data_IF_690641536230
#
_entry.id   IF_690641536230
#
_cell.length_a   1.000
_cell.length_b   1.000
_cell.length_c   1.000
_cell.angle_alpha   90.00
_cell.angle_beta   90.00
_cell.angle_gamma   90.00
#
_symmetry.space_group_name_H-M   'P 1'
#
loop_
_entity.id
_entity.type
_entity.pdbx_description
1 polymer ?
#
# COMPACT_ATOMS: atom_id res chain seq x y z
N UNK A 1 -19.72 60.26 16.73
CA UNK A 1 -20.50 59.20 16.26
C UNK A 1 -19.75 57.85 15.86
N UNK A 2 -19.54 57.04 16.75
CA UNK A 2 -19.00 55.33 16.00
C UNK A 2 -19.36 55.27 14.37
N UNK A 3 -18.38 54.57 13.81
CA UNK A 3 -19.12 53.30 13.46
C UNK A 3 -17.61 52.58 12.84
N UNK A 4 -16.73 51.96 13.58
CA UNK A 4 -15.93 50.71 13.83
C UNK A 4 -16.58 49.67 12.41
N UNK A 5 -15.96 49.36 11.06
CA UNK A 5 -16.24 48.16 10.79
C UNK A 5 -14.95 47.60 10.60
N UNK A 6 -14.86 46.36 11.24
CA UNK A 6 -14.36 45.49 11.50
C UNK A 6 -14.77 44.48 10.53
N UNK A 7 -13.29 44.62 9.42
CA UNK A 7 -13.00 43.30 8.41
C UNK A 7 -12.42 42.00 8.89
N UNK A 8 -13.49 41.17 9.24
CA UNK A 8 -13.15 39.93 9.67
C UNK A 8 -12.04 39.15 8.69
N UNK A 9 -10.85 38.99 8.71
CA UNK A 9 -10.47 38.15 8.05
C UNK A 9 -10.96 36.90 7.96
N UNK A 10 -11.17 36.02 6.93
CA UNK A 10 -11.66 35.03 7.02
C UNK A 10 -10.57 33.98 6.44
N UNK A 11 -9.63 34.04 7.11
CA UNK A 11 -8.53 32.57 6.76
C UNK A 11 -8.79 31.66 6.34
N UNK A 12 -9.45 31.16 5.10
CA UNK A 12 -9.53 29.69 5.39
C UNK A 12 -8.61 29.04 5.15
N UNK A 13 -7.51 28.72 6.26
CA UNK A 13 -6.83 27.77 6.37
C UNK A 13 -7.42 26.67 5.90
N UNK A 14 -6.91 26.74 4.25
CA UNK A 14 -7.18 25.22 3.83
C UNK A 14 -6.38 24.23 4.24
N UNK A 15 -6.98 23.22 5.34
CA UNK A 15 -5.88 22.06 6.07
C UNK A 15 -5.94 21.51 4.94
N UNK A 16 -4.80 21.25 4.71
CA UNK A 16 -4.29 20.55 3.84
C UNK A 16 -3.95 19.11 3.87
N UNK A 17 -5.44 18.10 4.33
CA UNK A 17 -5.34 16.33 4.57
C UNK A 17 -4.20 15.99 4.26
N UNK A 18 -2.85 15.77 5.26
CA UNK A 18 -2.06 15.11 4.72
C UNK A 18 -2.26 13.63 4.91
N UNK A 19 -1.99 12.96 3.75
CA UNK A 19 -2.22 11.58 4.20
C UNK A 19 -1.49 11.12 5.08
N UNK A 20 -1.97 9.93 6.15
CA UNK A 20 -0.98 9.48 7.37
C UNK A 20 -0.63 8.74 7.07
N UNK A 21 -0.34 7.81 5.96
CA UNK A 21 0.44 7.03 4.91
C UNK A 21 1.43 7.79 4.51
N UNK A 22 2.51 7.40 4.56
CA UNK A 22 3.96 7.72 4.03
C UNK A 22 4.57 6.52 3.76
N UNK A 23 4.69 6.56 2.06
CA UNK A 23 5.73 5.56 1.71
C UNK A 23 6.73 5.76 2.20
N UNK A 24 7.68 4.39 2.63
CA UNK A 24 9.06 4.67 2.91
C UNK A 24 9.71 4.31 1.48
N UNK A 25 9.24 2.93 1.41
CA UNK A 25 10.03 2.23 0.46
C UNK A 25 9.12 0.92 -0.28
N UNK A 26 9.37 0.97 -1.79
CA UNK A 26 8.71 -0.69 -2.48
C UNK A 26 9.71 -1.14 -3.34
N UNK A 27 9.35 -2.32 -3.03
CA UNK A 27 10.29 -3.85 -2.83
C UNK A 27 9.42 -4.82 -4.31
N UNK A 28 9.90 -4.82 -5.49
CA UNK A 28 9.70 -6.27 -5.86
C UNK A 28 10.48 -7.11 -5.95
N UNK A 29 10.66 -8.77 -4.95
CA UNK A 29 11.29 -9.21 -4.58
C UNK A 29 10.77 -10.81 -5.77
N UNK A 30 11.85 -10.88 -6.39
CA UNK A 30 11.85 -11.96 -7.38
C UNK A 30 12.26 -13.28 -6.49
N UNK A 31 11.55 -14.21 -6.12
CA UNK A 31 11.52 -15.70 -5.11
C UNK A 31 11.57 -16.48 -6.33
N UNK A 32 13.28 -17.29 -6.14
CA UNK A 32 13.58 -18.52 -6.97
C UNK A 32 13.37 -19.60 -6.15
N UNK A 33 12.54 -20.97 -6.47
CA UNK A 33 12.16 -21.75 -5.70
C UNK A 33 13.11 -22.67 -5.54
N UNK A 34 13.99 -23.33 -4.15
CA UNK A 34 15.30 -24.06 -4.65
C UNK A 34 14.72 -25.49 -5.23
N UNK A 35 13.55 -25.53 -5.90
CA UNK A 35 13.05 -26.78 -6.17
C UNK A 35 13.16 -26.56 -8.16
N UNK A 36 14.04 -27.27 -8.83
CA UNK A 36 13.98 -27.23 -10.34
C UNK A 36 12.21 -27.14 -11.28
N UNK A 37 11.71 -27.55 -10.58
CA UNK A 37 10.24 -27.56 -11.27
C UNK A 37 8.84 -26.81 -10.94
N UNK A 38 9.87 -25.70 -10.23
CA UNK A 38 8.30 -24.90 -8.87
C UNK A 38 9.41 -23.39 -10.13
N UNK A 39 8.15 -22.58 -10.92
CA UNK A 39 8.22 -21.86 -11.32
C UNK A 39 8.47 -20.70 -10.58
N UNK A 40 9.65 -19.70 -10.74
CA UNK A 40 9.98 -18.53 -9.54
C UNK A 40 8.20 -17.36 -10.01
N UNK A 41 8.36 -16.61 -8.73
CA UNK A 41 7.04 -15.81 -8.39
C UNK A 41 7.45 -14.83 -8.13
N UNK A 42 7.18 -13.83 -7.98
CA UNK A 42 7.01 -12.02 -7.76
C UNK A 42 6.61 -11.92 -6.38
N UNK A 43 6.50 -11.08 -5.49
CA UNK A 43 6.42 -10.37 -3.93
C UNK A 43 6.60 -9.01 -4.43
N UNK A 44 5.63 -8.23 -3.77
CA UNK A 44 6.05 -6.84 -3.63
C UNK A 44 6.01 -6.58 -2.09
N UNK A 45 6.65 -6.09 -1.89
CA UNK A 45 7.01 -5.43 -0.13
C UNK A 45 6.90 -3.92 -0.22
N UNK A 46 5.58 -3.16 0.65
CA UNK A 46 5.53 -1.95 1.05
C UNK A 46 5.70 -1.30 2.10
N UNK A 47 6.75 -1.04 2.65
CA UNK A 47 6.69 -0.36 3.82
C UNK A 47 6.56 0.88 3.41
N UNK A 48 5.89 1.00 5.05
CA UNK A 48 5.17 2.41 5.39
C UNK A 48 5.17 2.85 6.74
N UNK A 49 4.72 4.08 6.81
CA UNK A 49 5.17 5.05 8.35
C UNK A 49 4.22 5.74 8.66
N UNK A 50 3.06 5.21 9.54
CA UNK A 50 2.33 6.04 9.85
C UNK A 50 2.33 7.01 10.90
N UNK A 51 2.07 8.29 10.53
CA UNK A 51 1.84 9.31 11.30
C UNK A 51 1.44 9.51 12.97
N UNK A 52 -0.03 9.62 12.80
CA UNK A 52 -0.81 9.80 13.41
C UNK A 52 -1.24 8.05 13.83
N UNK A 53 -2.16 8.58 14.87
CA UNK A 53 -3.36 7.19 15.24
C UNK A 53 -4.80 7.14 14.83
N UNK A 54 -4.25 6.76 13.33
CA UNK A 54 -5.62 6.53 12.88
C UNK A 54 -5.85 5.16 12.89
N UNK A 55 -7.61 4.59 12.52
CA UNK A 55 -7.70 3.45 12.27
C UNK A 55 -8.02 3.27 10.39
N UNK A 56 -6.62 2.27 10.02
CA UNK A 56 -6.67 2.22 8.73
C UNK A 56 -6.80 1.00 8.62
N UNK A 57 -8.15 0.74 7.29
CA UNK A 57 -8.18 -0.73 7.06
C UNK A 57 -7.80 -1.10 5.99
N UNK A 58 -6.78 -2.06 4.86
CA UNK A 58 -6.58 -2.31 3.41
C UNK A 58 -7.82 -3.42 3.03
N UNK A 59 -8.41 -2.90 2.40
CA UNK A 59 -9.56 -3.31 1.97
C UNK A 59 -9.42 -4.27 0.17
N UNK A 60 -8.30 -3.71 -0.27
CA UNK A 60 -7.91 -4.01 -1.53
C UNK A 60 -6.84 -3.90 -2.31
N UNK A 61 -6.29 -4.87 -2.38
CA UNK A 61 -4.45 -4.57 -3.47
C UNK A 61 -5.09 -5.55 -5.26
N UNK A 62 -4.50 -4.14 -5.87
CA UNK A 62 -4.47 -4.54 -7.20
C UNK A 62 -3.19 -4.72 -7.69
N UNK A 63 -2.05 -5.57 -8.34
CA UNK A 63 -1.07 -5.13 -9.08
C UNK A 63 -1.26 -5.26 -10.35
N UNK A 64 -0.90 -4.59 -11.36
CA UNK A 64 -0.99 -4.72 -12.68
C UNK A 64 0.83 -5.26 -13.29
N UNK A 65 0.93 -6.48 -13.96
CA UNK A 65 2.28 -6.26 -14.35
C UNK A 65 1.93 -7.46 -15.63
N UNK A 66 2.82 -7.05 -17.30
CA UNK A 66 2.27 -7.55 -18.24
C UNK A 66 1.54 -7.77 -18.84
N UNK A 67 -0.09 -6.51 -18.40
CA UNK A 67 -1.32 -6.57 -19.35
C UNK A 67 -2.15 -7.29 -18.56
N UNK A 68 -1.72 -8.11 -17.36
CA UNK A 68 -2.52 -8.67 -16.13
C UNK A 68 -2.70 -7.81 -15.09
N UNK A 69 -4.10 -7.60 -14.56
CA UNK A 69 -4.45 -7.40 -13.03
C UNK A 69 -4.76 -8.41 -12.20
N UNK A 70 -3.95 -8.48 -10.87
CA UNK A 70 -4.46 -9.84 -10.51
C UNK A 70 -4.66 -8.81 -9.08
N UNK A 71 -6.02 -8.81 -8.42
CA UNK A 71 -6.32 -8.77 -7.21
C UNK A 71 -5.66 -9.98 -5.75
N UNK A 72 -5.11 -9.37 -4.96
CA UNK A 72 -4.48 -10.35 -4.53
C UNK A 72 -5.00 -10.09 -2.63
N UNK A 73 -4.74 -11.04 -2.33
CA UNK A 73 -4.59 -11.01 -0.43
C UNK A 73 -3.50 -10.59 -0.49
N UNK A 74 -3.61 -10.09 0.94
CA UNK A 74 -2.56 -8.89 1.88
C UNK A 74 -1.45 -10.27 2.59
N UNK A 75 -0.61 -9.37 3.34
CA UNK A 75 -0.32 -9.84 4.83
C UNK A 75 0.12 -8.25 5.31
N UNK A 76 -0.33 -7.89 6.26
CA UNK A 76 0.19 -6.21 6.71
C UNK A 76 0.72 -6.91 8.28
N UNK A 77 1.69 -6.55 8.48
CA UNK A 77 2.21 -6.43 10.28
C UNK A 77 3.02 -5.15 10.40
N UNK A 78 2.96 -4.78 11.97
CA UNK A 78 4.25 -4.06 12.34
C UNK A 78 5.59 -4.54 11.39
N UNK A 79 6.70 -3.62 11.81
CA UNK A 79 8.22 -3.74 10.93
C UNK A 79 8.98 -4.56 11.80
N UNK A 80 8.64 -4.29 13.14
CA UNK A 80 9.12 -5.33 14.74
C UNK A 80 8.51 -6.11 14.63
N UNK A 81 6.85 -6.41 14.05
CA UNK A 81 6.33 -7.44 15.31
C UNK A 81 6.03 -8.51 14.42
N UNK A 82 5.70 -9.39 15.28
CA UNK A 82 5.95 -11.11 14.86
C UNK A 82 4.11 -11.97 14.31
N UNK A 83 3.40 -11.24 14.27
CA UNK A 83 2.18 -11.32 13.87
C UNK A 83 1.39 -10.45 12.86
N UNK A 84 0.44 -11.44 12.36
CA UNK A 84 -0.18 -10.24 10.95
C UNK A 84 -1.67 -9.49 11.35
N UNK A 85 -1.50 -8.74 10.67
CA UNK A 85 -2.61 -7.91 11.48
C UNK A 85 -3.67 -7.86 10.51
N UNK A 86 -5.01 -7.61 11.03
CA UNK A 86 -6.30 -7.08 10.16
C UNK A 86 -6.03 -5.77 9.57
N UNK A 87 -5.89 -4.72 10.70
CA UNK A 87 -5.94 -3.07 10.65
C UNK A 87 -4.73 -2.96 11.34
N UNK A 88 -4.62 -1.21 10.98
CA UNK A 88 -3.72 -0.89 11.48
C UNK A 88 -4.41 0.35 12.42
N UNK A 89 -3.90 0.35 13.98
CA UNK A 89 -4.91 1.17 14.79
C UNK A 89 -3.64 1.93 15.85
N UNK A 90 -2.44 1.82 15.83
CA UNK A 90 -1.26 3.19 16.28
C UNK A 90 -0.47 3.41 15.02
N UNK A 91 0.12 4.51 15.41
CA UNK A 91 1.53 5.32 14.67
C UNK A 91 2.46 4.13 14.80
N UNK A 92 3.38 3.78 13.32
CA UNK A 92 4.44 3.20 13.87
C UNK A 92 5.02 3.17 12.37
N UNK A 93 5.86 1.65 12.14
CA UNK A 93 6.25 1.18 10.45
C UNK A 93 5.79 -0.19 10.30
N UNK A 94 5.21 -0.47 9.16
CA UNK A 94 4.52 -1.61 8.65
C UNK A 94 4.52 -1.55 7.09
N UNK A 95 4.77 -3.09 7.07
CA UNK A 95 5.06 -3.86 5.99
C UNK A 95 3.81 -4.67 5.61
N UNK A 96 3.65 -4.38 3.95
CA UNK A 96 3.01 -4.80 3.43
C UNK A 96 3.16 -6.05 2.61
N UNK A 97 2.95 -7.01 2.72
CA UNK A 97 3.82 -8.54 1.92
C UNK A 97 2.43 -8.73 1.11
N UNK A 98 2.85 -8.57 -0.47
CA UNK A 98 1.44 -9.39 -1.57
C UNK A 98 2.51 -10.11 -2.25
N UNK A 99 2.14 -11.16 -1.88
CA UNK A 99 2.92 -12.31 -2.64
C UNK A 99 2.16 -12.62 -4.07
N UNK A 100 2.80 -12.76 -5.50
CA UNK A 100 2.22 -13.13 -6.59
C UNK A 100 2.28 -14.25 -6.91
N UNK A 101 1.98 -15.38 -5.64
CA UNK A 101 1.96 -16.56 -6.20
C UNK A 101 0.56 -17.41 -5.97
N UNK A 102 0.04 -18.17 -6.39
CA UNK A 102 -1.33 -18.87 -7.09
C UNK A 102 -2.41 -18.62 -5.89
N UNK A 103 -1.75 -19.00 -4.84
CA UNK A 103 -3.10 -18.96 -3.41
C UNK A 103 -2.80 -17.81 -2.94
N UNK A 104 -2.45 -16.71 -3.38
CA UNK A 104 -2.66 -15.58 -2.86
C UNK A 104 -3.52 -14.60 -4.13
N UNK A 105 -3.59 -14.83 -5.35
CA UNK A 105 -4.16 -14.45 -6.04
C UNK A 105 -5.80 -14.62 -6.26
N UNK A 106 -6.31 -14.10 -6.13
CA UNK A 106 -8.13 -14.07 -5.89
C UNK A 106 -8.95 -14.20 -7.27
N UNK A 107 -8.31 -13.10 -7.83
CA UNK A 107 -8.90 -13.01 -9.15
C UNK A 107 -7.85 -12.17 -10.48
N UNK A 108 -8.00 -13.02 -11.42
CA UNK A 108 -7.07 -12.20 -12.34
C UNK A 108 -7.69 -11.49 -13.77
N UNK A 109 -7.58 -10.47 -14.30
CA UNK A 109 -8.29 -9.73 -15.57
C UNK A 109 -7.43 -9.50 -16.86
N UNK A 110 -7.69 -9.25 -17.92
CA UNK A 110 -6.95 -8.41 -18.57
C UNK A 110 -6.59 -6.59 -17.80
N UNK A 111 -5.86 -6.28 -18.08
CA UNK A 111 -6.13 -4.43 -18.57
C UNK A 111 -5.01 -4.27 -19.81
N UNK A 112 -5.18 -3.04 -20.54
CA UNK A 112 -4.34 -2.70 -21.13
C UNK A 112 -2.95 -1.72 -21.33
N UNK A 113 -2.93 -2.15 -19.68
CA UNK A 113 -1.81 -1.19 -19.14
C UNK A 113 -0.51 -2.61 -18.94
N UNK A 114 0.32 -2.08 -19.72
CA UNK A 114 1.68 -2.98 -19.83
C UNK A 114 3.07 -2.67 -18.53
N UNK A 115 2.56 -1.42 -18.07
CA UNK A 115 3.17 -0.68 -16.67
C UNK A 115 3.24 -1.56 -15.81
N UNK A 116 4.08 -2.10 -15.08
CA UNK A 116 4.20 -2.36 -13.50
C UNK A 116 3.19 -1.43 -12.46
N UNK A 117 2.12 -1.85 -11.73
CA UNK A 117 1.42 -1.23 -10.95
C UNK A 117 1.30 -1.57 -9.56
N UNK A 118 1.36 -1.17 -8.25
CA UNK A 118 0.50 -1.58 -7.63
C UNK A 118 -0.56 -0.66 -6.81
N UNK A 119 -1.57 -0.68 -6.77
CA UNK A 119 -2.53 -0.21 -5.92
C UNK A 119 -3.46 -0.94 -4.69
N UNK A 120 -3.53 0.33 -3.92
CA UNK A 120 -3.88 -0.12 -2.45
C UNK A 120 -5.04 0.91 -1.92
N UNK A 121 -5.75 0.00 -1.90
CA UNK A 121 -7.38 0.76 -1.35
C UNK A 121 -7.46 0.41 -0.22
N UNK A 122 -7.54 1.25 0.32
CA UNK A 122 -7.72 1.10 2.02
C UNK A 122 -8.91 2.48 2.55
N UNK A 123 -8.99 1.91 3.55
CA UNK A 123 -10.44 2.84 4.52
C UNK A 123 -9.54 3.51 5.26
N UNK A 124 -9.72 5.07 5.63
CA UNK A 124 -8.65 5.71 7.11
C UNK A 124 -9.80 6.71 7.64
N UNK A 125 -10.21 6.35 9.15
CA UNK A 125 -11.29 6.75 9.99
C UNK A 125 -12.49 6.78 8.79
N UNK A 126 -13.03 5.38 8.14
CA UNK A 126 -14.24 5.40 7.28
C UNK A 126 -14.14 6.32 6.18
N UNK A 127 -13.20 6.38 5.61
CA UNK A 127 -12.86 7.46 4.13
C UNK A 127 -12.61 6.44 3.36
N UNK A 128 -12.80 6.35 2.64
CA UNK A 128 -11.75 5.61 1.46
C UNK A 128 -10.52 6.35 0.56
N UNK A 129 -9.64 6.03 0.48
CA UNK A 129 -8.24 6.39 0.51
C UNK A 129 -8.06 5.32 -1.10
N UNK A 130 -6.53 5.61 -1.60
CA UNK A 130 -5.86 4.65 -2.31
C UNK A 130 -4.30 5.33 -2.89
N UNK A 131 -3.44 4.53 -2.25
CA UNK A 131 -2.22 4.72 -3.04
C UNK A 131 -1.75 3.77 -3.93
N UNK A 132 -1.16 4.28 -5.19
CA UNK A 132 -0.58 4.18 -6.38
C UNK A 132 0.90 4.04 -6.25
N UNK A 133 1.66 3.02 -6.80
CA UNK A 133 3.06 2.62 -6.83
C UNK A 133 3.22 1.94 -8.19
N UNK A 134 4.67 2.69 -8.26
CA UNK A 134 4.89 2.48 -10.10
C UNK A 134 6.50 2.40 -10.08
N UNK A 135 6.57 2.63 -8.59
CA UNK A 135 8.56 2.58 -9.05
C UNK A 135 8.56 1.40 -7.76
N UNK A 136 9.44 0.33 -8.35
CA UNK A 136 10.11 -0.55 -7.27
C UNK A 136 11.57 -0.49 -7.23
N UNK A 137 12.27 -0.96 -6.28
CA UNK A 137 13.30 -1.63 -6.00
C UNK A 137 13.41 -2.76 -6.39
N UNK A 138 14.45 -3.41 -7.11
CA UNK A 138 14.22 -5.41 -7.30
C UNK A 138 15.69 -6.08 -6.93
N UNK A 139 15.05 -6.71 -6.01
CA UNK A 139 15.36 -8.05 -5.51
C UNK A 139 15.58 -9.16 -5.46
N UNK A 140 16.23 -9.97 -5.67
CA UNK A 140 16.18 -11.32 -5.90
C UNK A 140 16.75 -12.30 -4.49
N UNK A 141 14.97 -13.60 -4.33
CA UNK A 141 15.69 -14.06 -3.02
C UNK A 141 15.58 -15.50 -3.48
N UNK A 142 16.20 -16.56 -3.14
CA UNK A 142 16.72 -18.06 -3.35
C UNK A 142 16.37 -18.67 -2.03
N UNK A 143 15.08 -19.22 -2.57
CA UNK A 143 14.50 -20.14 -1.08
C UNK A 143 15.47 -20.89 -1.27
N UNK A 144 16.27 -21.69 -0.32
CA UNK A 144 17.37 -23.03 0.04
C UNK A 144 16.78 -24.04 0.60
#
# INVERSE_FOLDING_TARGET
>A
MRKTFFILSLSFILMSCKSNLILISSIKETVLPGRPNIPSYSNYKVNFKTMNTSSIKIDRVEVKSKGTCYTCSYLLKEQKGTSYLNKISKQGNYILEIPLKDKYIISTSNCDNKEEELLIYYEENGKPNSLKISVFSEETKTMR
#
